data_IF_877295990745
#
_entry.id   IF_877295990745
#
_cell.length_a   1.000
_cell.length_b   1.000
_cell.length_c   1.000
_cell.angle_alpha   90.00
_cell.angle_beta   90.00
_cell.angle_gamma   90.00
#
_symmetry.space_group_name_H-M   'P 1'
#
loop_
_entity.id
_entity.type
_entity.pdbx_description
1 polymer ?
#
# COMPACT_ATOMS: atom_id res chain seq x y z
N UNK A 1 -15.70 14.79 -8.30
CA UNK A 1 -15.31 13.88 -7.97
C UNK A 1 -15.33 12.93 -7.14
N UNK A 2 -14.81 11.64 -7.02
CA UNK A 2 -15.42 11.03 -6.53
C UNK A 2 -15.65 11.16 -4.38
N UNK A 3 -17.17 10.76 -3.96
CA UNK A 3 -17.39 11.24 -2.86
C UNK A 3 -16.59 10.37 -1.90
N UNK A 4 -15.69 10.70 -1.44
CA UNK A 4 -15.18 10.12 -0.70
C UNK A 4 -15.30 10.32 0.74
N UNK A 5 -15.46 11.57 1.25
CA UNK A 5 -15.97 12.26 2.44
C UNK A 5 -16.94 11.12 2.89
N UNK A 6 -17.80 11.06 2.44
CA UNK A 6 -19.35 10.09 3.31
C UNK A 6 -18.77 8.50 3.13
N UNK A 7 -18.13 8.11 3.02
CA UNK A 7 -17.63 7.01 2.90
C UNK A 7 -16.05 6.30 3.53
N UNK A 8 -15.67 7.55 4.28
CA UNK A 8 -14.46 7.39 4.71
C UNK A 8 -15.01 6.77 6.21
N UNK A 9 -14.32 5.57 6.63
CA UNK A 9 -14.76 5.06 8.00
C UNK A 9 -13.89 5.21 9.32
N UNK A 10 -12.69 5.70 8.71
CA UNK A 10 -11.33 6.20 9.82
C UNK A 10 -10.96 6.74 9.32
N UNK A 11 -11.05 8.10 10.52
CA UNK A 11 -10.82 9.72 10.00
C UNK A 11 -8.84 9.43 10.12
N UNK A 12 -8.51 10.68 9.17
CA UNK A 12 -7.03 11.03 9.02
C UNK A 12 -6.65 11.01 10.80
N UNK A 13 -7.16 11.92 11.34
CA UNK A 13 -6.81 12.30 12.87
C UNK A 13 -7.13 11.27 13.50
N UNK A 14 -7.51 10.40 13.80
CA UNK A 14 -8.47 9.30 14.24
C UNK A 14 -7.01 9.03 15.72
N UNK A 15 -7.56 9.23 16.61
CA UNK A 15 -6.65 9.68 17.87
C UNK A 15 -6.25 8.08 18.47
N UNK A 16 -6.80 6.88 17.90
CA UNK A 16 -6.64 5.59 18.62
C UNK A 16 -5.25 5.14 17.17
N UNK A 17 -5.31 6.25 16.88
CA UNK A 17 -3.72 6.02 15.56
C UNK A 17 -2.44 6.59 15.64
N UNK A 18 -1.02 5.93 15.45
CA UNK A 18 0.23 7.20 14.80
C UNK A 18 -0.17 6.66 12.86
N UNK A 19 -0.34 7.85 12.51
CA UNK A 19 -0.52 7.99 10.58
C UNK A 19 0.67 9.09 10.65
N UNK A 20 1.86 8.85 9.41
CA UNK A 20 2.47 9.55 8.99
C UNK A 20 2.81 9.17 7.77
N UNK A 21 3.20 10.56 7.06
CA UNK A 21 4.08 9.57 5.79
C UNK A 21 5.81 9.20 6.23
N UNK A 22 5.95 8.33 5.16
CA UNK A 22 7.04 7.73 5.18
C UNK A 22 7.89 7.40 3.90
N UNK A 23 8.89 7.09 4.13
CA UNK A 23 9.51 7.07 2.42
C UNK A 23 10.94 5.98 2.37
N UNK A 24 10.80 5.06 1.34
CA UNK A 24 11.30 4.14 1.20
C UNK A 24 12.33 4.03 -0.27
N UNK A 25 13.46 3.59 -0.26
CA UNK A 25 13.93 3.31 -1.65
C UNK A 25 13.88 2.45 -2.44
N UNK A 26 13.69 2.26 -3.49
CA UNK A 26 13.20 1.33 -4.63
C UNK A 26 13.59 1.70 -5.96
N UNK A 27 15.01 1.32 -5.82
CA UNK A 27 16.20 1.57 -6.88
C UNK A 27 15.89 0.57 -8.12
N UNK A 28 15.22 -0.60 -7.93
CA UNK A 28 14.61 -1.05 -9.53
C UNK A 28 12.95 -0.81 -9.92
N UNK A 29 12.24 0.74 -9.18
CA UNK A 29 11.44 1.21 -9.61
C UNK A 29 11.50 2.79 -9.63
N UNK A 30 10.42 3.52 -8.88
CA UNK A 30 10.29 4.59 -8.78
C UNK A 30 11.68 5.70 -8.30
N UNK A 31 12.48 4.79 -7.73
CA UNK A 31 13.83 5.45 -6.86
C UNK A 31 13.69 5.76 -5.59
N UNK A 32 12.41 6.80 -4.94
CA UNK A 32 12.35 7.06 -3.57
C UNK A 32 10.52 6.60 -3.55
N UNK A 33 10.04 5.73 -2.89
CA UNK A 33 8.39 5.65 -3.05
C UNK A 33 8.17 6.37 -1.42
N UNK A 34 7.05 7.27 -1.05
CA UNK A 34 6.10 7.69 -0.19
C UNK A 34 5.22 6.64 0.16
N UNK A 35 4.69 6.64 0.85
CA UNK A 35 3.16 5.97 1.66
C UNK A 35 3.30 6.33 3.05
N UNK A 36 1.58 5.76 3.38
CA UNK A 36 1.07 6.36 4.49
C UNK A 36 1.24 5.22 4.73
N UNK A 37 2.42 5.05 6.23
CA UNK A 37 2.57 4.75 7.44
C UNK A 37 1.20 4.66 8.45
N UNK A 38 0.55 3.82 9.27
CA UNK A 38 -0.42 4.03 10.30
C UNK A 38 0.05 2.99 11.46
N UNK A 39 -0.47 2.84 12.39
CA UNK A 39 -0.31 1.72 13.59
C UNK A 39 -1.39 2.49 14.88
N UNK A 40 -1.59 1.12 15.29
CA UNK A 40 -2.05 1.83 16.66
C UNK A 40 -1.16 2.29 17.39
N UNK A 41 -1.47 3.67 18.15
CA UNK A 41 -0.90 3.98 18.75
C UNK A 41 -0.43 3.22 20.36
N UNK A 42 -1.87 3.14 20.89
CA UNK A 42 -1.28 1.82 22.12
C UNK A 42 -0.84 0.36 21.12
N UNK A 43 -0.33 -0.18 21.86
CA UNK A 43 0.35 -1.20 21.41
C UNK A 43 1.16 -2.49 22.69
N UNK A 44 0.87 -3.47 22.49
CA UNK A 44 2.11 -4.24 23.41
C UNK A 44 3.00 -5.17 22.31
N UNK A 45 4.11 -4.36 22.05
CA UNK A 45 4.83 -5.00 21.25
C UNK A 45 4.91 -4.94 19.92
N UNK A 46 5.79 -5.64 19.24
CA UNK A 46 5.68 -5.69 17.76
C UNK A 46 4.32 -6.26 17.36
N UNK A 47 3.54 -5.80 16.10
CA UNK A 47 2.85 -6.32 15.39
C UNK A 47 2.81 -7.10 13.67
N UNK A 48 2.38 -7.98 13.18
CA UNK A 48 2.38 -7.89 11.75
C UNK A 48 1.91 -7.01 10.93
N UNK A 49 2.51 -6.85 9.63
CA UNK A 49 2.59 -6.10 8.68
C UNK A 49 1.40 -6.31 7.97
N UNK A 50 0.73 -5.23 7.14
CA UNK A 50 -0.13 -5.15 6.35
C UNK A 50 0.11 -4.34 4.91
N UNK A 51 0.73 -4.19 3.79
CA UNK A 51 1.15 -3.59 2.37
C UNK A 51 -0.35 -3.40 2.13
N UNK A 52 -0.80 -2.32 2.25
CA UNK A 52 -2.20 -2.10 0.90
C UNK A 52 -2.09 -0.89 -0.23
N UNK A 53 -2.79 -1.95 -0.85
CA UNK A 53 -2.03 -1.58 -2.53
C UNK A 53 -3.40 -1.10 -2.78
N UNK A 54 -2.96 0.35 -3.47
CA UNK A 54 -4.22 1.09 -3.80
C UNK A 54 -4.26 0.16 -5.29
N UNK A 55 -5.28 1.17 -6.24
CA UNK A 55 -5.80 0.83 -7.78
C UNK A 55 -5.40 1.70 -8.76
N UNK A 56 -6.11 1.64 -9.56
CA UNK A 56 -5.22 2.71 -11.11
C UNK A 56 -4.77 3.72 -10.52
N UNK A 57 -4.92 4.43 -9.52
CA UNK A 57 -4.77 5.92 -10.10
C UNK A 57 -3.98 6.84 -8.49
N UNK A 58 -3.11 5.90 -7.50
CA UNK A 58 -2.42 6.69 -6.85
C UNK A 58 -3.21 5.90 -5.34
N UNK A 59 -1.92 6.52 -4.18
CA UNK A 59 -2.84 6.67 -3.04
C UNK A 59 -4.21 7.79 -2.71
N UNK A 60 -4.99 7.06 -2.66
CA UNK A 60 -6.33 8.50 -2.68
C UNK A 60 -6.64 8.29 -1.51
N UNK A 61 -7.50 8.92 -0.93
CA UNK A 61 -8.18 8.65 0.48
C UNK A 61 -9.31 7.84 0.73
N UNK A 62 -9.82 6.53 -0.07
CA UNK A 62 -9.97 5.60 -0.22
C UNK A 62 -8.73 4.54 0.54
N UNK A 63 -7.84 4.37 0.09
CA UNK A 63 -7.13 3.34 0.04
C UNK A 63 -6.11 4.17 1.07
N UNK A 64 -5.81 5.55 1.82
CA UNK A 64 -5.25 5.44 2.74
C UNK A 64 -6.31 5.35 4.57
N UNK A 65 -7.46 5.56 4.25
CA UNK A 65 -8.70 5.38 5.53
C UNK A 65 -8.49 3.25 5.24
N UNK A 66 -8.44 2.55 4.43
CA UNK A 66 -7.92 1.22 4.07
C UNK A 66 -6.89 0.81 5.30
N UNK A 67 -5.87 1.80 4.66
CA UNK A 67 -4.66 1.65 5.66
C UNK A 67 -4.66 1.84 6.88
N UNK A 68 -5.52 2.92 7.44
CA UNK A 68 -6.12 3.09 8.83
C UNK A 68 -7.05 1.88 9.72
N UNK A 69 -7.88 1.39 8.54
CA UNK A 69 -8.80 0.24 9.36
C UNK A 69 -7.61 -0.53 9.55
N UNK A 70 -6.56 -1.43 8.74
CA UNK A 70 -6.08 -1.94 8.90
C UNK A 70 -5.30 -1.98 10.35
N UNK A 71 -4.68 -0.65 9.77
CA UNK A 71 -4.06 -0.60 11.44
C UNK A 71 -5.23 -0.23 12.78
N UNK A 72 -6.06 -0.41 12.78
CA UNK A 72 -7.47 -0.38 13.77
C UNK A 72 -6.97 -1.58 14.14
N UNK A 73 -7.38 -2.54 12.95
CA UNK A 73 -7.36 -4.35 13.43
C UNK A 73 -6.40 -4.70 14.13
N UNK A 74 -5.12 -4.14 14.36
CA UNK A 74 -3.92 -4.85 14.76
C UNK A 74 -2.47 -4.89 14.22
N UNK A 75 -2.16 -3.57 12.96
CA UNK A 75 -0.93 -4.49 12.17
C UNK A 75 -0.82 -2.80 12.11
N UNK A 76 0.89 -3.16 11.76
CA UNK A 76 1.48 -2.06 11.00
C UNK A 76 1.12 -2.06 9.53
N UNK A 77 0.47 -0.87 9.31
CA UNK A 77 0.28 -0.73 7.96
C UNK A 77 0.96 0.59 7.27
N UNK A 78 1.27 -0.23 5.85
CA UNK A 78 1.92 1.13 4.89
C UNK A 78 1.15 0.62 3.61
N UNK A 79 0.54 1.58 3.40
CA UNK A 79 0.09 2.18 2.29
C UNK A 79 0.85 3.00 1.30
N UNK A 80 1.53 2.46 0.16
CA UNK A 80 2.50 2.76 -0.71
C UNK A 80 2.18 3.47 -1.38
N UNK A 81 2.50 5.29 -2.35
CA UNK A 81 1.94 5.57 -3.63
C UNK A 81 3.23 5.40 -4.52
N UNK A 82 1.87 4.61 -5.38
CA UNK A 82 2.89 4.29 -6.90
C UNK A 82 3.04 5.97 -7.64
N UNK A 83 1.82 6.81 -7.08
CA UNK A 83 2.46 8.17 -7.83
C UNK A 83 3.53 9.37 -7.56
N UNK A 84 4.20 9.00 -5.93
CA UNK A 84 5.13 9.47 -5.35
C UNK A 84 5.88 10.37 -6.36
N UNK A 85 6.64 9.27 -7.05
CA UNK A 85 8.31 10.32 -7.97
C UNK A 85 7.45 10.99 -8.64
N UNK A 86 6.07 11.29 -8.85
CA UNK A 86 5.44 12.66 -9.79
C UNK A 86 4.66 13.22 -8.85
N UNK A 87 4.95 13.09 -7.70
CA UNK A 87 4.30 13.94 -6.80
C UNK A 87 3.02 13.79 -6.11
N UNK A 88 3.01 12.54 -6.31
CA UNK A 88 1.89 12.06 -5.26
C UNK A 88 -0.02 12.05 -5.69
N UNK A 89 -0.69 11.60 -5.55
CA UNK A 89 -2.20 11.48 -6.14
C UNK A 89 -2.94 12.73 -5.88
N UNK A 90 -2.98 13.50 -7.33
CA UNK A 90 -3.41 14.26 -7.58
C UNK A 90 -4.92 15.24 -7.40
N UNK A 91 -5.45 15.03 -6.12
CA UNK A 91 -6.66 15.24 -5.64
C UNK A 91 -7.62 14.79 -6.49
N UNK A 92 -7.51 14.42 -7.64
CA UNK A 92 -8.46 13.51 -8.69
C UNK A 92 -8.07 12.14 -9.30
N UNK A 93 -9.72 11.53 -9.01
CA UNK A 93 -9.36 10.17 -10.17
C UNK A 93 -8.65 9.60 -11.33
N UNK A 94 -9.57 10.75 -11.83
CA UNK A 94 -9.36 10.93 -13.33
C UNK A 94 -7.46 10.77 -13.61
N UNK A 95 -7.19 11.89 -12.72
CA UNK A 95 -5.89 12.62 -13.11
C UNK A 95 -4.99 11.97 -12.82
N UNK A 96 -4.88 11.01 -11.65
CA UNK A 96 -4.52 10.13 -11.06
C UNK A 96 -3.76 9.05 -11.96
N UNK A 97 -5.53 8.48 -12.64
CA UNK A 97 -5.57 7.35 -13.50
C UNK A 97 -4.42 7.96 -14.94
N UNK A 98 -4.55 8.94 -15.55
CA UNK A 98 -3.67 9.79 -16.10
C UNK A 98 -2.11 9.06 -16.24
N UNK A 99 -1.99 10.21 -14.84
CA UNK A 99 -0.44 9.93 -14.23
C UNK A 99 -0.07 8.36 -14.36
N UNK A 100 -0.81 7.26 -13.88
CA UNK A 100 -0.69 5.99 -13.42
C UNK A 100 -0.18 4.88 -14.58
N UNK A 101 -1.03 5.87 -16.03
CA UNK A 101 -0.78 5.02 -16.83
C UNK A 101 0.56 5.17 -17.33
N UNK A 102 1.18 6.36 -17.22
CA UNK A 102 2.64 6.39 -17.50
C UNK A 102 3.77 5.55 -16.95
N UNK A 103 3.31 5.41 -16.12
CA UNK A 103 4.17 4.25 -15.10
C UNK A 103 4.55 2.96 -15.72
N UNK A 104 5.67 2.84 -16.00
CA UNK A 104 5.49 1.02 -16.14
C UNK A 104 4.91 0.06 -14.93
N UNK A 105 4.07 -0.71 -15.44
CA UNK A 105 3.56 -1.63 -14.22
C UNK A 105 4.44 -2.74 -13.50
N UNK A 106 5.89 -3.06 -14.16
CA UNK A 106 6.67 -3.76 -13.27
C UNK A 106 7.61 -3.24 -12.72
N UNK A 107 8.01 -1.58 -12.72
CA UNK A 107 8.80 -1.12 -11.66
C UNK A 107 7.88 -1.13 -10.56
N UNK A 108 6.41 -0.47 -11.21
CA UNK A 108 5.47 -0.42 -9.90
C UNK A 108 5.73 -1.57 -9.15
N UNK A 109 5.75 -3.00 -9.58
CA UNK A 109 5.78 -4.01 -9.30
C UNK A 109 7.20 -4.03 -7.81
N UNK A 110 8.16 -3.76 -8.35
CA UNK A 110 8.96 -3.40 -7.75
C UNK A 110 9.20 -2.56 -6.51
N UNK A 111 8.00 -1.23 -6.22
CA UNK A 111 7.99 -0.36 -5.92
C UNK A 111 7.20 -1.20 -4.90
N UNK A 112 6.18 -1.81 -5.22
CA UNK A 112 5.27 -2.44 -3.74
C UNK A 112 6.54 -3.66 -2.76
N UNK A 113 7.35 -4.60 -3.49
CA UNK A 113 8.33 -5.03 -3.03
C UNK A 113 9.67 -4.37 -2.56
N UNK A 114 9.65 -3.39 -2.48
CA UNK A 114 10.56 -2.82 -1.63
C UNK A 114 9.32 -2.03 -0.51
N UNK A 115 8.19 -1.53 -0.42
CA UNK A 115 7.73 -1.42 0.59
C UNK A 115 7.53 -2.96 1.48
N UNK A 116 7.15 -3.96 0.97
CA UNK A 116 7.33 -4.87 1.73
C UNK A 116 8.38 -5.20 2.36
N UNK A 117 9.63 -5.06 2.20
CA UNK A 117 10.48 -5.31 2.59
C UNK A 117 10.81 -3.91 3.84
N UNK A 118 10.51 -3.13 3.44
CA UNK A 118 10.65 -2.10 4.65
C UNK A 118 9.64 -2.16 5.59
N UNK A 119 8.64 -2.51 5.33
CA UNK A 119 7.57 -2.98 6.36
C UNK A 119 7.72 -4.14 7.34
N UNK A 120 8.55 -5.34 6.14
CA UNK A 120 9.26 -6.31 7.19
C UNK A 120 9.97 -6.12 8.21
N UNK A 121 10.92 -4.50 7.82
CA UNK A 121 12.09 -4.41 8.79
C UNK A 121 12.30 -3.69 9.51
N UNK A 122 10.50 -2.59 9.28
CA UNK A 122 10.24 -1.68 10.62
C UNK A 122 10.02 -2.41 11.87
N UNK A 123 10.97 -1.57 13.31
CA UNK A 123 11.17 -1.45 14.62
C UNK A 123 9.95 -2.27 14.99
N UNK A 124 8.71 -1.56 14.96
CA UNK A 124 7.27 -2.09 15.37
C UNK A 124 6.63 -3.35 14.47
N UNK A 125 7.22 -4.16 13.01
CA UNK A 125 7.19 -5.21 12.78
C UNK A 125 7.26 -6.48 13.51
N UNK A 126 6.95 -7.15 13.65
CA UNK A 126 7.29 -8.68 13.63
C UNK A 126 8.03 -9.74 12.68
N UNK A 127 7.95 -8.79 11.66
CA UNK A 127 8.66 -9.52 10.53
C UNK A 127 7.52 -10.38 9.19
N UNK A 128 6.64 -10.77 9.84
CA UNK A 128 5.43 -11.25 9.41
C UNK A 128 4.72 -10.28 8.24
N UNK A 129 4.67 -10.19 7.33
CA UNK A 129 3.77 -9.23 6.48
C UNK A 129 2.98 -10.20 5.00
N UNK A 130 1.71 -9.10 5.64
CA UNK A 130 0.54 -9.67 4.38
C UNK A 130 0.34 -9.05 3.55
N UNK A 131 -0.13 -8.94 2.36
CA UNK A 131 -0.70 -7.67 1.39
C UNK A 131 -2.18 -7.92 0.89
N UNK A 132 -2.65 -6.59 0.69
CA UNK A 132 -4.21 -6.52 0.44
C UNK A 132 -4.18 -5.80 -1.04
N UNK A 133 -4.98 -6.10 -2.01
CA UNK A 133 -5.05 -5.13 -3.29
C UNK A 133 -5.80 -4.88 -3.74
N UNK A 134 -6.36 -3.79 -4.39
CA UNK A 134 -7.85 -3.68 -5.15
C UNK A 134 -7.49 -3.23 -6.41
N UNK A 135 -7.87 -4.17 -7.43
CA UNK A 135 -7.93 -3.61 -8.97
C UNK A 135 -6.44 -3.85 -9.13
N UNK A 136 -5.79 -2.74 -10.40
CA UNK A 136 -4.25 -3.30 -10.40
C UNK A 136 -3.52 -3.34 -8.84
N UNK A 137 -4.10 -3.25 -7.92
CA UNK A 137 -3.10 -3.85 -6.36
C UNK A 137 -3.70 -4.96 -6.25
N UNK A 138 -4.67 -6.09 -6.87
CA UNK A 138 -5.20 -7.38 -6.63
C UNK A 138 -4.32 -7.82 -7.44
N UNK A 139 -3.61 -7.23 -8.63
CA UNK A 139 -2.52 -8.15 -9.59
C UNK A 139 -1.10 -7.45 -8.61
N UNK A 140 -0.61 -6.39 -8.53
CA UNK A 140 -0.01 -6.24 -7.52
C UNK A 140 0.40 -7.75 -6.32
N UNK A 141 -0.67 -7.80 -5.80
CA UNK A 141 -0.36 -8.88 -4.35
C UNK A 141 -0.84 -10.25 -5.71
N UNK A 142 -1.24 -10.46 -6.21
CA UNK A 142 -1.01 -12.33 -6.90
C UNK A 142 0.48 -11.89 -7.13
N UNK A 143 0.86 -11.44 -7.86
CA UNK A 143 2.78 -11.17 -8.39
C UNK A 143 3.65 -10.98 -7.03
N UNK A 144 3.23 -10.92 -5.89
CA UNK A 144 3.90 -10.63 -5.01
C UNK A 144 3.89 -12.43 -4.58
N UNK A 145 2.52 -12.87 -4.39
CA UNK A 145 2.84 -13.92 -4.28
C UNK A 145 3.90 -15.54 -4.65
N UNK A 146 3.72 -14.97 -6.05
CA UNK A 146 4.27 -15.67 -6.84
C UNK A 146 5.84 -15.26 -6.77
N UNK A 147 6.19 -13.85 -6.55
CA UNK A 147 7.90 -12.99 -6.62
C UNK A 147 8.30 -13.19 -5.21
N UNK A 148 7.65 -13.11 -3.77
CA UNK A 148 8.28 -12.88 -2.59
C UNK A 148 8.17 -14.15 -1.44
N UNK A 149 8.93 -15.27 -1.40
CA UNK A 149 8.87 -16.08 -1.05
C UNK A 149 8.61 -15.93 0.72
N UNK A 150 9.01 -14.70 1.29
CA UNK A 150 8.31 -14.82 2.75
C UNK A 150 6.81 -14.05 2.74
N UNK A 151 6.37 -13.96 1.78
CA UNK A 151 4.75 -12.54 1.76
C UNK A 151 4.01 -13.74 2.82
N UNK A 152 3.72 -13.69 3.88
CA UNK A 152 2.62 -14.36 4.61
C UNK A 152 1.36 -15.01 3.88
N UNK A 153 0.36 -13.71 3.34
CA UNK A 153 -0.95 -14.10 2.72
C UNK A 153 -0.55 -12.60 1.70
N UNK A 154 -2.12 -13.63 0.77
CA UNK A 154 -2.19 -12.49 -0.59
C UNK A 154 -3.64 -12.44 -0.64
N UNK A 155 -4.51 -10.93 -0.33
CA UNK A 155 -5.37 -10.81 -0.42
C UNK A 155 -5.99 -9.64 -1.83
N UNK A 156 -6.08 -10.30 -3.18
CA UNK A 156 -6.39 -10.14 -4.13
C UNK A 156 -8.15 -9.49 -4.48
N UNK A 157 -8.60 -8.76 -4.38
CA UNK A 157 -9.55 -7.77 -4.43
C UNK A 157 -9.99 -7.78 -5.89
N UNK A 158 -10.58 -8.33 -7.28
CA UNK A 158 -10.87 -8.02 -8.36
C UNK A 158 -9.52 -7.82 -9.05
N UNK A 159 -8.70 -8.42 -9.02
CA UNK A 159 -7.02 -8.34 -9.41
C UNK A 159 -6.96 -8.88 -10.41
N UNK A 160 -5.88 -8.44 -11.76
CA UNK A 160 -5.71 -9.72 -12.78
C UNK A 160 -4.83 -10.69 -12.41
N UNK A 161 -4.83 -11.91 -12.69
CA UNK A 161 -3.88 -13.26 -12.21
C UNK A 161 -2.89 -13.25 -12.65
N UNK A 162 -1.60 -13.99 -12.54
CA UNK A 162 -0.32 -13.95 -13.04
C UNK A 162 -0.41 -15.30 -13.97
N UNK A 163 0.17 -14.67 -15.05
CA UNK A 163 0.20 -16.09 -16.44
C UNK A 163 1.43 -16.84 -15.96
N UNK A 164 0.41 -17.91 -16.58
CA UNK A 164 1.55 -19.64 -16.16
C UNK A 164 2.87 -19.44 -16.49
N UNK A 165 3.19 -18.74 -17.26
CA UNK A 165 4.99 -18.57 -17.14
C UNK A 165 5.36 -17.64 -16.41
N UNK A 166 5.12 -17.28 -15.50
CA UNK A 166 6.14 -15.54 -14.15
C UNK A 166 6.08 -16.62 -13.13
#
# INVERSE_FOLDING_TARGET
>A
MPNYQDKIQVAEDDPRLTTETTSYDSPKGGGTISGQLSMPKEKSGKLPGILVVHENRGLNPHIADVGRRAALAGFVSLSPDALSPMGGYPGTDDKGREMQRERDRNKMLEDFIAGFNYLKNHPDCTGKVGGVGFCFGGWISNMMAVKVPDLKASVPFYGGQPDSDQ
#
